data_IF_029566186402
#
_entry.id   IF_029566186402
#
_cell.length_a   1.000
_cell.length_b   1.000
_cell.length_c   1.000
_cell.angle_alpha   90.00
_cell.angle_beta   90.00
_cell.angle_gamma   90.00
#
_symmetry.space_group_name_H-M   'P 1'
#
loop_
_entity.id
_entity.type
_entity.pdbx_description
1 polymer ?
#
# COMPACT_ATOMS: atom_id res chain seq x y z
N UNK A 1 13.96 -6.23 5.82
CA UNK A 1 13.15 -5.66 5.76
C UNK A 1 12.53 -5.79 4.17
N UNK A 2 11.21 -5.74 4.22
CA UNK A 2 10.09 -6.50 3.19
C UNK A 2 9.49 -4.92 2.68
N UNK A 3 9.23 -5.04 1.34
CA UNK A 3 7.94 -4.30 0.82
C UNK A 3 6.96 -5.66 -0.23
N UNK A 4 5.76 -4.89 0.38
CA UNK A 4 4.83 -5.58 -0.23
C UNK A 4 3.69 -4.41 -1.31
N UNK A 5 3.03 -4.83 -2.30
CA UNK A 5 2.12 -3.60 -3.18
C UNK A 5 1.19 -4.79 -3.29
N UNK A 6 -0.29 -4.06 -2.89
CA UNK A 6 -1.49 -4.07 -3.31
C UNK A 6 -2.19 -3.57 -3.72
N UNK A 7 -2.92 -3.71 -5.04
CA UNK A 7 -3.50 -3.14 -6.12
C UNK A 7 -4.87 -3.76 -6.40
N UNK A 8 -6.22 -2.61 -6.00
CA UNK A 8 -6.89 -3.08 -6.00
C UNK A 8 -7.42 -2.42 -7.66
N UNK A 9 -7.57 -2.49 -8.28
CA UNK A 9 -7.59 -1.98 -9.57
C UNK A 9 -8.34 -3.61 -10.35
N UNK A 10 -9.78 -3.45 -11.11
CA UNK A 10 -10.51 -4.59 -11.54
C UNK A 10 -9.66 -4.65 -12.96
N UNK A 11 -8.89 -4.01 -13.47
CA UNK A 11 -8.32 -4.17 -14.98
C UNK A 11 -6.67 -4.91 -14.65
N UNK A 12 -6.55 -6.40 -14.77
CA UNK A 12 -5.34 -6.68 -14.88
C UNK A 12 -3.80 -5.73 -15.03
N UNK A 13 -2.97 -5.70 -14.38
CA UNK A 13 -1.72 -5.11 -14.73
C UNK A 13 -1.83 -3.55 -15.42
N UNK A 14 -2.63 -2.78 -14.35
CA UNK A 14 -3.03 -1.71 -14.32
C UNK A 14 -2.13 -0.53 -14.55
N UNK A 15 -2.66 0.57 -14.92
CA UNK A 15 -1.52 2.02 -14.76
C UNK A 15 -1.55 1.84 -13.18
N UNK A 16 -2.45 1.88 -12.54
CA UNK A 16 -2.40 2.08 -10.99
C UNK A 16 -1.19 0.82 -10.49
N UNK A 17 -1.76 -0.44 -11.25
CA UNK A 17 -0.30 -1.23 -10.41
C UNK A 17 1.10 -0.74 -10.67
N UNK A 18 1.29 -0.39 -11.72
CA UNK A 18 2.01 0.76 -12.17
C UNK A 18 3.24 1.47 -11.24
N UNK A 19 2.19 2.16 -10.80
CA UNK A 19 2.51 3.46 -10.21
C UNK A 19 2.87 3.27 -8.81
N UNK A 20 2.26 1.51 -8.49
CA UNK A 20 2.39 0.97 -7.39
C UNK A 20 3.80 0.59 -7.32
N UNK A 21 4.58 -0.54 -8.39
CA UNK A 21 5.52 -0.97 -8.65
C UNK A 21 6.79 0.51 -7.86
N UNK A 22 5.89 1.41 -9.35
CA UNK A 22 7.01 2.50 -9.21
C UNK A 22 7.11 3.12 -7.67
N UNK A 23 6.30 3.06 -6.59
CA UNK A 23 6.58 3.32 -5.45
C UNK A 23 7.53 2.56 -4.73
N UNK A 24 6.91 1.04 -4.64
CA UNK A 24 7.52 0.39 -4.17
C UNK A 24 9.35 0.30 -4.70
N UNK A 25 9.62 0.55 -6.08
CA UNK A 25 11.14 1.16 -6.20
C UNK A 25 11.54 1.95 -5.76
N UNK A 26 11.07 2.92 -5.28
CA UNK A 26 11.42 4.16 -5.17
C UNK A 26 11.82 3.94 -3.67
N UNK A 27 10.77 3.23 -2.81
CA UNK A 27 10.99 2.78 -1.54
C UNK A 27 12.28 2.02 -0.98
N UNK A 28 12.53 0.65 -1.72
CA UNK A 28 13.62 -0.34 -1.69
C UNK A 28 15.08 0.17 -2.42
N UNK A 29 14.70 1.53 -3.17
CA UNK A 29 16.74 2.16 -3.26
C UNK A 29 16.69 3.12 -2.08
N UNK A 30 15.49 3.75 -2.09
CA UNK A 30 16.26 4.91 -0.94
C UNK A 30 16.67 4.27 0.53
N UNK A 31 15.77 2.76 0.95
CA UNK A 31 15.61 2.43 2.15
C UNK A 31 16.99 0.84 2.27
N UNK A 32 17.29 0.79 0.69
CA UNK A 32 18.43 0.00 0.67
C UNK A 32 18.21 -1.65 1.01
N UNK A 33 16.80 -2.01 0.51
CA UNK A 33 16.41 -3.18 1.01
C UNK A 33 16.92 -4.08 -0.35
N UNK A 34 17.59 -5.33 0.62
CA UNK A 34 18.22 -6.16 -0.60
C UNK A 34 17.04 -7.42 -1.01
N UNK A 35 17.54 -7.80 -2.23
CA UNK A 35 17.00 -9.02 -3.28
C UNK A 35 15.53 -8.93 -3.34
N UNK A 36 15.08 -7.54 -3.91
CA UNK A 36 13.62 -7.56 -4.54
C UNK A 36 13.69 -8.21 -5.60
N UNK A 37 13.21 -9.66 -5.86
CA UNK A 37 12.75 -10.00 -6.88
C UNK A 37 11.72 -9.41 -7.86
N UNK A 38 11.84 -8.54 -8.23
CA UNK A 38 11.34 -7.35 -9.70
C UNK A 38 11.31 -5.61 -8.99
N UNK A 39 10.35 -4.83 -9.53
CA UNK A 39 10.80 -3.57 -9.29
C UNK A 39 10.70 -3.57 -8.22
N UNK A 40 11.35 -3.57 -7.14
CA UNK A 40 11.29 -3.16 -5.44
C UNK A 40 10.15 -3.80 -4.83
N UNK A 41 9.71 -4.83 -5.04
CA UNK A 41 8.94 -5.19 -3.94
C UNK A 41 8.78 -6.74 -4.22
N UNK A 42 9.56 -7.46 -2.99
CA UNK A 42 9.51 -8.81 -2.36
C UNK A 42 7.48 -9.73 -2.81
N UNK A 43 7.06 -9.03 -2.40
CA UNK A 43 5.76 -9.51 -3.06
C UNK A 43 4.55 -8.35 -3.83
N UNK A 44 4.12 -8.73 -4.55
CA UNK A 44 2.97 -7.87 -5.72
C UNK A 44 2.06 -8.87 -5.75
N UNK A 45 0.76 -7.93 -5.33
CA UNK A 45 -0.72 -8.61 -5.81
C UNK A 45 -1.33 -7.97 -6.45
N UNK A 46 -1.55 -8.30 -7.50
CA UNK A 46 -2.76 -7.52 -8.44
C UNK A 46 -4.16 -8.30 -8.17
N UNK A 47 -4.97 -7.28 -7.46
CA UNK A 47 -6.32 -8.00 -7.23
C UNK A 47 -7.36 -8.56 -7.70
N UNK A 48 -7.21 -7.88 -8.91
CA UNK A 48 -7.94 -8.31 -10.67
C UNK A 48 -7.76 -9.37 -10.76
N UNK A 49 -6.79 -10.47 -10.34
CA UNK A 49 -6.12 -11.52 -10.18
C UNK A 49 -7.30 -12.98 -9.09
N UNK A 50 -7.60 -12.02 -8.18
CA UNK A 50 -7.96 -12.73 -7.15
C UNK A 50 -9.99 -12.65 -7.55
N UNK A 51 -10.11 -11.22 -8.10
CA UNK A 51 -11.58 -10.67 -7.76
C UNK A 51 -12.81 -11.62 -7.53
N UNK A 52 -12.51 -12.71 -8.09
CA UNK A 52 -14.27 -13.82 -8.03
C UNK A 52 -14.08 -14.30 -7.13
N UNK A 53 -12.45 -14.40 -6.03
CA UNK A 53 -12.66 -15.28 -4.73
C UNK A 53 -12.96 -14.11 -3.26
N UNK A 54 -12.67 -12.76 -3.95
CA UNK A 54 -12.16 -11.62 -2.16
C UNK A 54 -13.20 -11.65 -1.36
N UNK A 55 -14.37 -12.61 -1.50
CA UNK A 55 -15.74 -13.01 -1.06
C UNK A 55 -16.15 -13.71 -0.22
N UNK A 56 -15.23 -14.93 -0.62
CA UNK A 56 -15.37 -16.49 -0.04
C UNK A 56 -14.17 -16.25 1.24
N UNK A 57 -14.89 -16.39 2.55
CA UNK A 57 -14.14 -16.41 4.12
C UNK A 57 -13.56 -17.86 3.90
N UNK A 58 -13.41 -18.65 3.43
CA UNK A 58 -12.92 -20.32 3.29
C UNK A 58 -11.80 -20.33 2.34
N UNK A 59 -11.23 -19.11 1.39
CA UNK A 59 -10.09 -19.11 0.52
C UNK A 59 -9.01 -19.27 1.47
N UNK A 60 -8.31 -20.40 1.65
CA UNK A 60 -6.93 -20.38 1.90
C UNK A 60 -5.87 -20.04 1.55
N UNK A 61 -6.29 -19.90 0.15
CA UNK A 61 -4.97 -19.12 -0.66
C UNK A 61 -5.28 -17.57 -0.02
N UNK A 62 -6.01 -16.89 -0.53
CA UNK A 62 -6.16 -15.37 -0.07
C UNK A 62 -5.87 -15.70 1.60
N UNK A 63 -6.22 -16.28 2.39
CA UNK A 63 -6.07 -16.35 4.07
C UNK A 63 -4.28 -15.94 4.20
N UNK A 64 -3.83 -17.15 3.45
CA UNK A 64 -2.24 -16.74 3.22
C UNK A 64 -1.91 -15.34 3.01
N UNK A 65 -2.36 -15.37 1.43
CA UNK A 65 -1.94 -14.04 0.76
C UNK A 65 -1.98 -12.83 1.86
N UNK A 66 -3.21 -12.44 2.57
CA UNK A 66 -3.16 -11.44 3.78
C UNK A 66 -2.03 -11.81 4.90
N UNK A 67 -1.76 -13.00 5.26
CA UNK A 67 -0.43 -13.17 6.42
C UNK A 67 0.33 -12.46 5.60
N UNK A 68 0.83 -12.74 4.22
CA UNK A 68 1.92 -12.67 4.21
C UNK A 68 2.04 -11.25 3.54
N UNK A 69 1.15 -10.65 3.50
CA UNK A 69 1.01 -8.66 3.41
C UNK A 69 1.48 -8.24 4.50
N UNK A 70 0.61 -8.86 5.56
CA UNK A 70 0.64 -8.14 7.04
C UNK A 70 2.59 -8.60 7.44
N UNK A 71 2.87 -9.86 7.14
CA UNK A 71 4.15 -9.63 7.85
C UNK A 71 5.23 -8.70 6.64
N UNK A 72 5.01 -8.43 5.99
CA UNK A 72 5.19 -7.05 5.25
C UNK A 72 5.88 -5.96 6.58
N UNK A 73 7.30 -5.20 6.36
CA UNK A 73 7.83 -3.93 7.05
C UNK A 73 6.55 -2.86 6.51
N UNK A 74 6.60 -2.74 5.05
CA UNK A 74 5.86 -1.64 4.05
C UNK A 74 5.09 -2.34 3.18
N UNK A 75 3.83 -1.71 3.48
CA UNK A 75 2.94 -1.79 2.39
C UNK A 75 2.55 -1.05 1.07
N UNK A 76 2.45 -1.21 -0.05
CA UNK A 76 1.59 -0.36 -0.53
C UNK A 76 0.27 -0.81 -0.84
N UNK A 77 -0.49 0.39 -0.70
CA UNK A 77 -2.10 -0.38 -0.42
C UNK A 77 -2.09 1.14 -2.25
N UNK A 78 -2.61 0.33 -3.17
CA UNK A 78 -2.97 1.16 -4.30
C UNK A 78 -4.26 0.90 -4.97
N UNK A 79 -5.21 2.05 -5.22
CA UNK A 79 -6.33 1.86 -6.05
C UNK A 79 -6.61 3.08 -7.08
N UNK A 80 -7.90 2.73 -8.52
CA UNK A 80 -7.80 3.98 -8.78
C UNK A 80 -8.84 4.15 -8.18
N UNK A 81 -9.06 5.82 -8.18
CA UNK A 81 -10.64 6.38 -8.17
C UNK A 81 -11.55 6.43 -8.95
N UNK A 82 -12.85 5.62 -8.03
CA UNK A 82 -14.06 5.73 -8.32
C UNK A 82 -15.01 5.67 -7.59
N UNK A 83 -16.04 6.90 -8.15
CA UNK A 83 -16.90 7.61 -7.33
C UNK A 83 -16.52 8.31 -5.96
N UNK A 84 -15.74 9.10 -6.30
CA UNK A 84 -14.54 9.69 -5.23
C UNK A 84 -13.46 9.29 -4.00
N UNK A 85 -13.47 7.35 -4.20
CA UNK A 85 -13.19 6.98 -2.96
C UNK A 85 -12.30 5.48 -3.49
N UNK A 86 -11.61 4.90 -3.17
CA UNK A 86 -10.78 3.39 -3.51
C UNK A 86 -11.91 2.57 -4.10
N UNK A 87 -11.59 1.51 -4.71
CA UNK A 87 -12.55 0.79 -5.32
C UNK A 87 -13.18 -0.29 -3.64
N UNK A 88 -14.38 -0.99 -4.25
CA UNK A 88 -14.79 -2.15 -3.40
C UNK A 88 -14.16 -3.38 -3.94
N UNK A 89 -13.24 -3.48 -4.78
CA UNK A 89 -12.26 -4.81 -4.92
C UNK A 89 -11.01 -4.34 -3.63
N UNK A 90 -10.36 -3.06 -3.72
CA UNK A 90 -10.02 -3.28 -2.33
C UNK A 90 -9.96 -3.16 -1.43
N UNK A 91 -11.17 -2.81 -1.13
CA UNK A 91 -12.09 -3.50 0.01
C UNK A 91 -12.04 -3.94 1.07
N UNK A 92 -12.68 -4.96 -0.25
CA UNK A 92 -13.00 -6.34 -0.19
C UNK A 92 -11.93 -7.53 0.24
N UNK A 93 -10.92 -7.11 0.00
CA UNK A 93 -9.47 -7.52 0.21
C UNK A 93 -9.07 -6.98 1.84
N UNK A 94 -9.36 -5.63 2.19
CA UNK A 94 -8.79 -5.17 3.51
C UNK A 94 -9.90 -5.69 4.30
N UNK A 95 -11.23 -5.97 4.31
CA UNK A 95 -11.94 -6.15 4.87
C UNK A 95 -12.00 -7.87 5.64
N UNK A 96 -10.75 -8.65 4.81
CA UNK A 96 -10.38 -9.85 5.42
C UNK A 96 -9.54 -10.04 6.41
N UNK A 97 -8.54 -8.28 6.96
CA UNK A 97 -7.97 -8.72 7.95
C UNK A 97 -8.97 -8.29 9.11
N UNK A 98 -8.68 -8.66 10.36
CA UNK A 98 -9.40 -8.31 11.51
C UNK A 98 -8.75 -7.18 12.63
N UNK A 99 -9.02 -6.89 13.46
CA UNK A 99 -8.72 -5.87 14.38
C UNK A 99 -7.20 -6.18 14.42
N UNK A 100 -6.64 -4.72 14.27
CA UNK A 100 -4.85 -4.73 13.77
C UNK A 100 -4.27 -5.56 13.27
N UNK A 101 -5.56 -6.28 12.44
CA UNK A 101 -4.51 -6.93 11.20
C UNK A 101 -3.32 -7.02 10.52
N UNK A 102 -3.08 -5.53 10.53
CA UNK A 102 -2.10 -4.76 10.04
C UNK A 102 -1.28 -4.33 10.97
N UNK A 103 -1.17 -4.35 12.33
CA UNK A 103 -0.25 -3.70 13.31
C UNK A 103 1.19 -4.29 13.02
N UNK A 104 2.19 -3.42 12.90
CA UNK A 104 3.30 -3.32 12.90
C UNK A 104 3.94 -3.14 11.87
N UNK A 105 2.91 -2.92 10.73
CA UNK A 105 3.21 -2.14 9.54
C UNK A 105 3.06 -0.94 8.72
N UNK A 106 3.94 -0.46 8.20
CA UNK A 106 4.34 1.03 7.82
C UNK A 106 3.10 1.09 6.01
N UNK A 107 1.94 1.74 6.28
CA UNK A 107 1.43 1.59 4.96
C UNK A 107 1.14 2.78 3.78
N UNK A 108 1.84 2.57 3.00
CA UNK A 108 1.65 3.98 2.05
C UNK A 108 0.50 4.24 1.05
N UNK A 109 -0.56 4.66 0.92
CA UNK A 109 -1.68 4.53 0.61
C UNK A 109 -1.47 5.53 -1.02
N UNK A 110 -2.15 4.69 -1.85
CA UNK A 110 -1.73 5.23 -3.12
C UNK A 110 -2.81 5.38 -4.24
N UNK A 111 -3.18 6.51 -4.76
CA UNK A 111 -4.89 6.35 -5.54
C UNK A 111 -4.50 7.54 -6.62
N UNK A 112 -4.86 7.08 -7.85
CA UNK A 112 -4.76 7.43 -9.41
C UNK A 112 -6.26 7.66 -9.97
N UNK A 113 -6.42 9.42 -10.74
CA UNK A 113 -7.67 9.36 -11.02
C UNK A 113 -7.52 10.14 -11.70
N UNK A 114 -8.49 10.71 -13.00
CA UNK A 114 -8.64 11.11 -14.09
C UNK A 114 -8.99 12.55 -12.99
N UNK A 115 -9.41 13.49 -12.40
CA UNK A 115 -9.38 14.90 -11.65
C UNK A 115 -8.85 14.85 -10.58
N UNK A 116 -7.74 15.82 -10.38
CA UNK A 116 -6.87 16.49 -9.42
C UNK A 116 -8.33 17.04 -8.33
N UNK A 117 -8.98 17.34 -8.61
CA UNK A 117 -10.43 17.31 -7.53
C UNK A 117 -10.10 16.39 -6.32
N UNK A 118 -9.98 15.58 -7.20
CA UNK A 118 -10.11 13.97 -6.11
C UNK A 118 -8.81 13.44 -5.58
N UNK A 119 -7.50 14.54 -5.25
CA UNK A 119 -6.59 14.19 -4.62
C UNK A 119 -6.97 14.16 -3.26
N UNK A 120 -7.85 14.54 -2.73
CA UNK A 120 -7.93 14.59 -0.75
C UNK A 120 -8.25 13.35 -1.07
N UNK A 121 -8.67 12.22 -1.99
CA UNK A 121 -9.25 10.78 -1.60
C UNK A 121 -8.47 9.82 -0.83
N UNK A 122 -7.17 10.19 -1.23
CA UNK A 122 -6.53 8.92 -0.38
C UNK A 122 -6.06 9.50 0.75
N UNK A 123 -5.94 10.26 1.25
CA UNK A 123 -6.44 11.18 2.55
C UNK A 123 -7.38 10.63 3.54
N UNK A 124 -8.53 10.92 2.91
CA UNK A 124 -9.95 10.69 3.72
C UNK A 124 -10.57 9.58 3.49
N UNK A 125 -10.49 8.98 2.16
CA UNK A 125 -11.09 7.66 2.39
C UNK A 125 -9.96 6.59 2.64
N UNK A 126 -8.79 6.11 2.08
CA UNK A 126 -7.98 5.10 1.75
C UNK A 126 -7.02 5.30 3.35
N UNK A 127 -6.32 6.20 3.59
CA UNK A 127 -5.43 5.99 4.83
C UNK A 127 -6.37 6.35 5.85
N UNK A 128 -7.53 6.71 6.32
CA UNK A 128 -8.45 5.75 7.67
C UNK A 128 -8.26 4.49 7.99
N UNK A 129 -8.57 3.59 6.76
CA UNK A 129 -9.02 2.37 6.82
C UNK A 129 -7.47 1.69 7.12
N UNK A 130 -6.75 2.35 6.25
CA UNK A 130 -5.64 1.24 6.71
C UNK A 130 -4.90 1.63 8.19
N UNK A 131 -5.05 2.96 8.66
CA UNK A 131 -5.06 2.98 10.65
C UNK A 131 -5.57 2.44 11.13
N UNK A 132 -7.58 2.43 10.76
CA UNK A 132 -7.87 1.14 11.67
C UNK A 132 -7.55 0.01 11.42
N UNK A 133 -7.12 -0.71 10.49
CA UNK A 133 -5.95 -1.78 10.79
C UNK A 133 -4.85 -1.98 11.54
N UNK A 134 -4.68 -0.78 11.75
CA UNK A 134 -3.53 -0.61 12.56
C UNK A 134 -2.13 -0.58 12.33
N UNK A 135 -2.06 -0.26 10.83
CA UNK A 135 -0.74 0.02 9.76
C UNK A 135 -0.39 1.78 10.69
N UNK A 136 0.75 1.77 10.80
CA UNK A 136 1.61 3.21 10.94
C UNK A 136 1.48 3.83 9.42
N UNK A 137 0.74 5.01 9.16
CA UNK A 137 1.04 5.68 8.21
C UNK A 137 1.23 6.97 8.45
N UNK A 138 2.69 7.31 8.19
CA UNK A 138 3.27 8.42 8.69
C UNK A 138 3.41 9.25 7.44
N UNK A 139 3.65 9.36 6.34
CA UNK A 139 3.41 10.33 5.13
C UNK A 139 2.06 10.12 4.69
N UNK A 140 1.87 11.60 4.18
CA UNK A 140 1.28 11.90 3.43
C UNK A 140 0.78 10.80 2.15
N UNK A 141 -0.79 10.24 1.94
CA UNK A 141 -0.25 9.64 0.38
C UNK A 141 -0.13 10.40 -1.12
N UNK A 142 0.15 9.13 -1.74
CA UNK A 142 0.33 10.00 -3.11
C UNK A 142 -0.53 9.78 -3.87
N UNK A 143 -1.23 10.91 -4.78
CA UNK A 143 -2.61 10.75 -5.64
C UNK A 143 -1.13 10.76 -6.95
N UNK A 144 -2.16 10.30 -8.02
CA UNK A 144 -1.37 10.49 -9.13
C UNK A 144 -2.38 10.44 -10.53
N UNK A 145 -2.39 12.00 -10.66
CA UNK A 145 -2.94 12.35 -11.91
C UNK A 145 -2.82 11.83 -13.80
N UNK A 146 -4.41 11.33 -14.37
CA UNK A 146 -4.50 10.87 -15.65
C UNK A 146 -3.18 11.31 -16.81
N UNK A 147 -2.78 12.56 -16.25
CA UNK A 147 -1.62 12.86 -17.16
C UNK A 147 -0.44 12.54 -16.90
N UNK A 148 0.00 12.31 -15.56
CA UNK A 148 1.26 11.92 -14.99
C UNK A 148 0.85 10.44 -15.14
N UNK A 149 0.30 9.36 -14.91
CA UNK A 149 0.37 8.10 -15.39
C UNK A 149 0.84 7.92 -16.68
N UNK A 150 1.53 8.23 -17.39
CA UNK A 150 2.08 7.90 -18.72
C UNK A 150 3.05 7.81 -18.17
N UNK A 151 3.97 8.39 -17.30
CA UNK A 151 5.59 8.72 -16.71
C UNK A 151 5.38 9.17 -15.28
N UNK A 152 4.90 7.96 -14.58
CA UNK A 152 4.64 8.66 -12.55
C UNK A 152 5.74 9.16 -12.24
N UNK A 153 7.01 9.04 -12.66
CA UNK A 153 8.49 8.72 -11.85
C UNK A 153 8.53 10.45 -11.38
N UNK A 154 8.44 11.27 -11.95
CA UNK A 154 8.50 12.88 -11.41
C UNK A 154 7.57 12.56 -10.58
N UNK A 155 6.36 12.21 -10.14
CA UNK A 155 5.47 12.21 -9.29
C UNK A 155 5.78 11.20 -7.93
N UNK A 156 6.18 10.85 -8.79
CA UNK A 156 6.92 9.32 -7.09
C UNK A 156 8.19 10.26 -6.44
N UNK A 157 9.02 10.77 -7.30
CA UNK A 157 10.38 11.41 -7.01
C UNK A 157 9.67 12.44 -5.74
N UNK A 158 8.82 13.16 -6.45
CA UNK A 158 8.46 14.58 -5.48
C UNK A 158 7.69 14.01 -4.54
N UNK A 159 7.19 12.90 -4.26
CA UNK A 159 6.42 12.01 -2.85
C UNK A 159 7.81 11.40 -2.28
N UNK A 160 8.45 11.03 -2.89
CA UNK A 160 9.47 10.06 -2.33
C UNK A 160 10.38 10.90 -1.30
N UNK A 161 10.58 12.22 -1.82
CA UNK A 161 12.00 13.11 -1.39
C UNK A 161 10.69 13.43 -0.31
N UNK A 162 9.46 13.69 0.35
CA UNK A 162 8.93 14.31 1.55
C UNK A 162 8.65 12.89 2.55
N UNK A 163 8.67 11.47 1.80
CA UNK A 163 7.55 10.93 2.26
C UNK A 163 8.90 9.94 3.17
N UNK A 164 9.97 9.77 2.50
CA UNK A 164 10.93 8.79 2.84
C UNK A 164 11.67 8.86 3.99
N UNK A 165 12.18 9.82 4.61
CA UNK A 165 12.43 10.51 5.91
C UNK A 165 11.27 10.10 6.98
N UNK A 166 10.12 10.32 7.07
CA UNK A 166 9.11 9.96 7.65
C UNK A 166 8.53 8.60 7.79
N UNK A 167 9.02 7.75 6.99
CA UNK A 167 8.81 6.31 6.89
C UNK A 167 10.12 5.63 7.44
N UNK A 168 11.09 6.03 7.22
CA UNK A 168 12.28 5.50 8.06
C UNK A 168 12.28 5.98 9.18
N UNK A 169 11.71 7.27 9.57
CA UNK A 169 11.57 7.15 11.29
C UNK A 169 10.82 6.13 11.85
N UNK A 170 9.29 6.03 11.52
CA UNK A 170 8.71 5.16 11.96
C UNK A 170 8.89 3.69 12.16
N UNK A 171 9.75 2.95 10.64
CA UNK A 171 10.25 1.72 10.81
C UNK A 171 11.57 1.72 11.58
N UNK A 172 12.22 3.06 12.11
CA UNK A 172 13.33 3.07 13.59
C UNK A 172 12.51 3.01 14.45
N UNK A 173 11.23 3.42 14.87
CA UNK A 173 10.18 3.45 15.83
C UNK A 173 10.23 1.94 16.10
N UNK A 174 9.21 1.35 15.19
CA UNK A 174 8.88 -0.38 15.34
C UNK A 174 9.86 -1.06 15.83
N UNK A 175 11.41 -1.15 15.31
CA UNK A 175 12.03 -1.67 15.63
C UNK A 175 12.37 -1.61 17.31
N UNK A 176 12.36 -0.28 18.05
CA UNK A 176 12.60 0.07 19.12
C UNK A 176 11.27 0.05 19.90
N UNK A 177 10.36 -0.04 19.92
CA UNK A 177 9.23 -0.61 20.45
C UNK A 177 8.91 -2.52 20.80
N UNK A 178 9.25 -3.06 19.69
CA UNK A 178 9.88 -4.47 19.56
C UNK A 178 10.92 -4.92 21.08
N UNK A 179 12.11 -3.97 21.55
CA UNK A 179 12.49 -4.21 22.44
C UNK A 179 12.23 -3.47 24.11
N UNK A 180 10.78 -3.39 24.09
CA UNK A 180 10.38 -3.40 25.32
C UNK A 180 9.79 -4.06 25.29
N UNK A 181 8.87 -4.71 26.33
CA UNK A 181 7.85 -5.36 26.95
C UNK A 181 6.54 -5.04 26.84
N UNK A 182 5.54 -5.32 26.48
CA UNK A 182 4.40 -4.61 26.52
C UNK A 182 4.00 -4.60 28.24
N UNK A 183 3.43 -2.81 28.10
CA UNK A 183 2.80 -2.41 29.64
C UNK A 183 1.53 -3.73 29.88
N UNK A 184 2.22 -3.98 31.04
CA UNK A 184 1.05 -5.47 31.48
C UNK A 184 -0.45 -4.84 32.19
#
# INVERSE_FOLDING_TARGET
>A
MRIAVVTGNPKPASRTHGVALAVAGALSEALRVPDAPGPGAQLAVDLAEHASRLFDPADRELSGLTAEVAAADIVVFASPTYKAAYTGLLKAFLDRYGNDGLAGTVAVPVMTGGWAGHMLAVEVHLRPVLVELGSTVPARGLYVTEPELAEPGAAVDRWAARAIPLIRGALAGHEASDAFPPLG
#
